data_IF_832599982705
#
_entry.id   IF_832599982705
#
_cell.length_a   1.000
_cell.length_b   1.000
_cell.length_c   1.000
_cell.angle_alpha   90.00
_cell.angle_beta   90.00
_cell.angle_gamma   90.00
#
_symmetry.space_group_name_H-M   'P 1'
#
loop_
_entity.id
_entity.type
_entity.pdbx_description
1 polymer ?
#
# COMPACT_ATOMS: atom_id res chain seq x y z
N UNK A 1 -10.30 -10.41 23.55
CA UNK A 1 -9.47 -9.77 22.98
C UNK A 1 -7.66 -9.70 22.34
N UNK A 2 -7.87 -10.30 21.32
CA UNK A 2 -6.36 -10.67 20.94
C UNK A 2 -5.78 -9.44 19.70
N UNK A 3 -6.55 -8.89 19.08
CA UNK A 3 -6.59 -8.00 18.08
C UNK A 3 -5.63 -6.48 19.13
N UNK A 4 -5.57 -6.29 20.41
CA UNK A 4 -5.30 -5.08 20.84
C UNK A 4 -3.52 -5.54 21.16
N UNK A 5 -3.20 -6.54 21.73
CA UNK A 5 -1.73 -7.02 22.07
C UNK A 5 -1.14 -7.40 20.96
N UNK A 6 -1.92 -8.31 20.14
CA UNK A 6 -0.86 -8.23 18.67
C UNK A 6 -0.44 -6.95 18.32
N UNK A 7 -1.03 -5.89 18.00
CA UNK A 7 -0.92 -4.65 17.60
C UNK A 7 0.31 -3.97 18.03
N UNK A 8 0.10 -4.33 20.04
CA UNK A 8 1.42 -3.19 20.73
C UNK A 8 2.63 -3.99 20.12
N UNK A 9 2.41 -6.00 20.56
CA UNK A 9 3.62 -6.79 20.19
C UNK A 9 4.60 -6.65 18.96
N UNK A 10 3.54 -6.25 17.62
CA UNK A 10 4.36 -6.28 16.61
C UNK A 10 4.78 -4.42 16.75
N UNK A 11 4.29 -3.40 16.82
CA UNK A 11 4.63 -2.54 17.37
C UNK A 11 6.00 -2.05 17.89
N UNK A 12 6.00 -2.81 19.58
CA UNK A 12 7.07 -2.12 19.98
C UNK A 12 8.39 -3.30 19.04
N UNK A 13 8.09 -4.40 18.69
CA UNK A 13 9.16 -5.26 17.78
C UNK A 13 9.88 -4.47 16.74
N UNK A 14 8.96 -4.01 15.80
CA UNK A 14 9.29 -2.37 14.96
C UNK A 14 10.57 -1.57 15.65
N UNK A 15 10.31 -0.73 16.50
CA UNK A 15 10.90 0.68 17.34
C UNK A 15 12.01 -0.35 17.76
N UNK A 16 11.71 -1.62 18.80
CA UNK A 16 13.47 -2.31 19.36
C UNK A 16 14.02 -2.85 18.34
N UNK A 17 13.86 -3.22 17.09
CA UNK A 17 14.93 -4.03 16.24
C UNK A 17 15.50 -3.17 14.73
N UNK A 18 14.40 -2.36 14.47
CA UNK A 18 14.59 -1.57 13.05
C UNK A 18 14.81 0.07 13.34
N UNK A 19 16.17 0.16 12.69
CA UNK A 19 16.76 1.46 12.77
C UNK A 19 16.95 1.70 11.47
N UNK A 20 15.93 3.34 11.33
CA UNK A 20 16.25 3.85 9.93
C UNK A 20 17.60 4.28 9.70
N UNK A 21 18.39 4.65 10.26
CA UNK A 21 19.61 4.85 9.85
C UNK A 21 20.47 3.49 9.13
N UNK A 22 20.00 2.41 9.21
CA UNK A 22 20.59 1.09 9.02
C UNK A 22 19.97 0.90 7.18
N UNK A 23 21.17 0.00 6.49
CA UNK A 23 20.51 -0.49 5.12
C UNK A 23 19.28 -1.33 5.75
N UNK A 24 18.45 -1.86 4.61
CA UNK A 24 17.60 -2.76 4.60
C UNK A 24 18.50 -4.13 4.93
N UNK A 25 19.26 -4.53 4.32
CA UNK A 25 19.82 -5.76 4.63
C UNK A 25 20.65 -5.55 6.19
N UNK A 26 21.15 -4.72 6.88
CA UNK A 26 21.40 -4.37 7.79
C UNK A 26 20.66 -4.95 9.13
N UNK A 27 19.81 -4.47 8.66
CA UNK A 27 18.10 -4.53 9.98
C UNK A 27 17.58 -5.86 9.42
N UNK A 28 17.42 -6.45 8.14
CA UNK A 28 17.49 -7.99 7.83
C UNK A 28 18.35 -8.97 8.56
N UNK A 29 19.92 -8.51 8.64
CA UNK A 29 20.22 -9.24 9.41
C UNK A 29 20.24 -9.26 10.96
N UNK A 30 20.03 -7.66 11.61
CA UNK A 30 19.83 -7.13 13.29
C UNK A 30 18.15 -8.40 13.67
N UNK A 31 17.96 -9.49 13.25
CA UNK A 31 17.04 -9.69 13.78
C UNK A 31 16.67 -10.50 15.33
N UNK A 32 15.47 -10.36 16.24
CA UNK A 32 15.24 -11.28 17.31
C UNK A 32 15.60 -12.21 17.33
N UNK A 33 16.04 -12.80 18.53
CA UNK A 33 16.20 -14.15 18.74
C UNK A 33 15.30 -14.47 18.99
N UNK A 34 15.35 -16.22 18.15
CA UNK A 34 14.19 -16.94 18.11
C UNK A 34 12.92 -16.41 17.00
N UNK A 35 13.65 -15.75 16.40
CA UNK A 35 12.80 -14.95 14.61
C UNK A 35 14.09 -15.82 13.59
N UNK A 36 13.63 -16.62 12.75
CA UNK A 36 13.78 -17.22 11.49
C UNK A 36 14.16 -15.69 10.35
N UNK A 37 15.07 -15.76 9.99
CA UNK A 37 15.95 -14.66 9.09
C UNK A 37 14.67 -14.25 7.90
N UNK A 38 14.53 -14.84 7.44
CA UNK A 38 13.13 -14.61 6.53
C UNK A 38 12.17 -13.80 6.98
N UNK A 39 11.75 -15.10 7.91
CA UNK A 39 10.38 -14.46 8.75
C UNK A 39 10.22 -12.76 9.06
N UNK A 40 11.66 -12.60 9.16
CA UNK A 40 12.13 -10.95 9.79
C UNK A 40 12.37 -10.51 8.79
N UNK A 41 13.51 -10.83 7.41
CA UNK A 41 13.37 -10.05 6.32
C UNK A 41 11.54 -9.76 6.05
N UNK A 42 10.69 -10.90 5.57
CA UNK A 42 9.58 -10.72 5.49
C UNK A 42 8.90 -9.54 6.05
N UNK A 43 8.79 -9.37 7.61
CA UNK A 43 7.75 -8.93 8.36
C UNK A 43 9.03 -7.25 8.30
N UNK A 44 9.57 -7.11 8.07
CA UNK A 44 10.37 -5.69 7.21
C UNK A 44 9.26 -5.09 6.32
N UNK A 45 9.50 -5.85 5.54
CA UNK A 45 9.08 -5.96 3.92
C UNK A 45 7.60 -5.32 4.22
N UNK A 46 6.69 -6.19 4.64
CA UNK A 46 5.24 -5.91 4.64
C UNK A 46 5.05 -4.30 5.70
N UNK A 47 5.81 -4.30 6.73
CA UNK A 47 6.06 -3.15 7.20
C UNK A 47 6.25 -1.91 6.44
N UNK A 48 7.18 -1.82 6.11
CA UNK A 48 8.01 -0.92 4.84
C UNK A 48 6.63 -0.68 3.99
N UNK A 49 6.57 -1.45 3.02
CA UNK A 49 5.59 -1.70 1.71
C UNK A 49 4.27 -0.66 2.16
N UNK A 50 3.66 -0.64 3.87
CA UNK A 50 2.75 0.17 4.18
C UNK A 50 3.05 1.68 4.90
N UNK A 51 4.30 1.83 4.61
CA UNK A 51 4.57 3.34 4.92
C UNK A 51 4.67 4.07 3.97
N UNK A 52 5.54 3.13 2.90
CA UNK A 52 5.63 4.10 1.84
C UNK A 52 4.49 4.24 1.13
N UNK A 53 3.55 3.62 1.09
CA UNK A 53 1.95 4.13 0.60
C UNK A 53 1.30 5.36 1.72
N UNK A 54 1.74 5.60 2.93
CA UNK A 54 1.47 6.40 3.40
C UNK A 54 1.99 7.70 2.96
N UNK A 55 3.65 7.75 3.06
CA UNK A 55 4.09 8.83 2.29
C UNK A 55 4.10 9.68 1.52
N UNK A 56 3.79 8.46 0.54
CA UNK A 56 3.28 8.89 -1.33
C UNK A 56 2.01 10.27 -1.24
N UNK A 57 1.21 9.18 -0.67
CA UNK A 57 -0.34 9.97 -0.53
C UNK A 57 -0.07 11.48 0.49
N UNK A 58 0.79 11.35 1.62
CA UNK A 58 1.28 12.78 1.87
C UNK A 58 1.96 13.56 0.91
N UNK A 59 2.84 12.63 0.31
CA UNK A 59 3.94 13.72 -0.79
C UNK A 59 2.94 14.35 -2.02
N UNK A 60 1.97 13.30 -2.65
CA UNK A 60 1.21 13.95 -3.55
C UNK A 60 0.28 15.24 -2.97
N UNK A 61 -0.13 15.45 -1.62
CA UNK A 61 -1.00 15.97 -1.02
C UNK A 61 -0.24 17.42 -0.91
N UNK A 62 1.02 17.31 -0.81
CA UNK A 62 2.23 18.90 -0.49
C UNK A 62 1.96 19.17 -1.94
N UNK A 63 2.15 18.65 -3.14
CA UNK A 63 2.19 18.91 -4.75
C UNK A 63 1.09 19.48 -4.88
N UNK A 64 0.46 19.07 -4.44
CA UNK A 64 -1.11 19.55 -4.78
C UNK A 64 -1.58 20.70 -4.15
N UNK A 65 -0.69 21.29 -2.78
CA UNK A 65 -1.24 22.60 -1.93
C UNK A 65 -0.07 23.67 -2.73
N UNK A 66 1.14 23.43 -2.81
CA UNK A 66 1.91 24.44 -3.58
C UNK A 66 1.55 25.01 -4.61
N UNK A 67 0.80 23.93 -5.53
CA UNK A 67 0.06 24.60 -6.89
C UNK A 67 -0.65 25.20 -7.49
N UNK A 68 -1.54 25.94 -5.99
CA UNK A 68 -2.91 26.26 -5.56
C UNK A 68 -2.45 27.76 -5.06
N UNK A 69 -1.41 28.44 -5.06
CA UNK A 69 -1.33 29.70 -4.07
C UNK A 69 -1.37 31.10 -5.56
N UNK A 70 -1.24 30.70 -6.61
CA UNK A 70 -1.45 31.44 -7.61
C UNK A 70 -2.78 32.00 -8.38
N UNK A 71 -3.93 31.19 -7.53
CA UNK A 71 -4.96 31.09 -7.97
C UNK A 71 -6.08 32.16 -7.81
N UNK A 72 -5.39 33.75 -7.44
CA UNK A 72 -5.92 34.79 -6.64
C UNK A 72 -5.51 35.91 -7.48
N UNK A 73 -6.04 36.12 -8.73
CA UNK A 73 -6.32 37.36 -9.28
C UNK A 73 -7.23 36.69 -10.78
N UNK A 74 -8.38 37.95 -11.07
CA UNK A 74 -8.76 37.47 -12.23
C UNK A 74 -10.23 36.32 -12.38
N UNK A 75 -11.03 36.56 -11.45
CA UNK A 75 -12.76 36.55 -11.51
C UNK A 75 -13.02 37.23 -12.28
N UNK A 76 -13.01 38.00 -13.24
CA UNK A 76 -13.52 39.25 -13.98
C UNK A 76 -13.98 39.08 -15.21
N UNK A 77 -13.95 38.06 -16.21
CA UNK A 77 -13.92 38.18 -17.50
C UNK A 77 -14.81 37.11 -18.44
N UNK A 78 -14.95 35.59 -17.29
CA UNK A 78 -15.48 35.07 -18.12
C UNK A 78 -17.07 34.94 -18.24
N UNK A 79 -17.88 35.53 -17.77
CA UNK A 79 -18.92 35.79 -18.47
C UNK A 79 -19.79 36.59 -19.44
N UNK A 80 -18.37 37.21 -20.25
CA UNK A 80 -18.90 37.89 -21.39
C UNK A 80 -19.04 36.96 -22.76
N UNK A 81 -17.49 35.90 -22.59
CA UNK A 81 -17.62 35.25 -23.66
C UNK A 81 -18.26 34.19 -24.33
N UNK A 82 -19.66 33.99 -23.10
CA UNK A 82 -20.26 32.47 -23.45
C UNK A 82 -21.50 33.28 -24.65
N UNK A 83 -21.57 34.34 -24.80
CA UNK A 83 -22.54 34.97 -25.86
C UNK A 83 -22.06 35.17 -27.04
N UNK A 84 -20.59 35.45 -27.06
CA UNK A 84 -19.97 35.69 -28.67
C UNK A 84 -19.79 34.62 -29.71
N UNK A 85 -19.24 33.29 -28.76
CA UNK A 85 -18.85 32.14 -29.73
C UNK A 85 -19.62 31.62 -30.04
N UNK A 86 -21.35 31.76 -30.72
CA UNK A 86 -21.99 31.06 -31.27
C UNK A 86 -21.09 30.72 -32.77
N UNK A 87 -22.17 29.30 -33.07
CA UNK A 87 -21.89 28.36 -34.49
C UNK A 87 -20.71 27.57 -35.03
N UNK A 88 -21.34 26.47 -34.91
CA UNK A 88 -21.09 25.48 -36.11
C UNK A 88 -19.64 25.47 -36.88
N UNK A 89 -18.87 24.46 -37.06
CA UNK A 89 -19.34 22.97 -37.86
C UNK A 89 -18.12 22.18 -37.83
N UNK A 90 -18.28 20.94 -38.26
CA UNK A 90 -17.55 19.93 -37.70
C UNK A 90 -16.13 19.53 -38.30
N UNK A 91 -15.10 19.53 -37.09
CA UNK A 91 -13.58 19.20 -37.63
C UNK A 91 -13.32 18.20 -36.56
N UNK A 92 -13.19 16.76 -37.55
CA UNK A 92 -12.36 15.99 -37.08
C UNK A 92 -11.32 15.77 -35.86
N UNK A 93 -12.23 15.11 -34.73
CA UNK A 93 -12.03 15.26 -33.33
C UNK A 93 -10.68 14.64 -33.27
N UNK A 94 -9.59 14.27 -32.32
CA UNK A 94 -8.45 13.96 -32.03
C UNK A 94 -8.90 13.00 -30.90
N UNK A 95 -10.01 12.23 -30.42
CA UNK A 95 -10.81 11.49 -29.97
C UNK A 95 -10.76 9.81 -29.83
N UNK A 96 -10.01 9.65 -30.96
CA UNK A 96 -9.44 8.28 -30.98
C UNK A 96 -8.49 7.96 -30.73
N UNK A 97 -7.54 9.09 -30.34
CA UNK A 97 -6.26 8.63 -29.76
C UNK A 97 -6.03 8.18 -27.74
N UNK A 98 -7.13 9.85 -27.78
CA UNK A 98 -7.52 9.49 -26.06
C UNK A 98 -8.12 8.21 -25.62
N UNK A 99 -9.10 7.74 -26.92
CA UNK A 99 -10.16 6.23 -26.55
C UNK A 99 -9.40 5.18 -26.46
N UNK A 100 -7.85 5.09 -27.46
CA UNK A 100 -7.43 4.10 -27.04
C UNK A 100 -6.16 4.33 -25.95
N UNK A 101 -5.68 5.05 -25.80
CA UNK A 101 -5.16 5.51 -24.74
C UNK A 101 -6.07 4.60 -23.06
N UNK A 102 -7.29 5.53 -22.83
CA UNK A 102 -7.80 5.21 -21.90
C UNK A 102 -8.23 3.76 -21.77
N UNK A 103 -8.63 3.30 -23.01
CA UNK A 103 -8.78 1.66 -23.20
C UNK A 103 -7.05 0.71 -22.74
N UNK A 104 -5.98 1.14 -23.31
CA UNK A 104 -4.66 0.61 -22.56
C UNK A 104 -4.87 0.41 -21.37
N UNK A 105 -4.76 1.73 -20.56
CA UNK A 105 -4.84 2.33 -19.03
C UNK A 105 -5.77 0.93 -18.45
N UNK A 106 -6.99 1.30 -18.94
CA UNK A 106 -8.24 0.10 -17.89
C UNK A 106 -7.21 -1.29 -18.29
N UNK A 107 -7.13 -1.93 -19.28
CA UNK A 107 -6.23 -3.29 -19.41
C UNK A 107 -4.92 -3.29 -18.52
N UNK A 108 -4.32 -2.81 -18.73
CA UNK A 108 -3.00 -2.52 -17.76
C UNK A 108 -3.60 -2.71 -15.97
N UNK A 109 -4.19 -1.43 -15.52
CA UNK A 109 -4.95 -1.72 -14.51
C UNK A 109 -5.18 -3.01 -13.91
N UNK A 110 -6.45 -3.63 -14.97
CA UNK A 110 -6.80 -4.42 -15.05
C UNK A 110 -5.93 -6.00 -14.58
N UNK A 111 -4.47 -5.78 -15.82
CA UNK A 111 -3.54 -6.58 -15.14
C UNK A 111 -2.71 -7.18 -14.16
N UNK A 112 -2.48 -5.45 -13.03
CA UNK A 112 -2.33 -4.93 -11.97
C UNK A 112 -3.10 -5.58 -10.89
N UNK A 113 -4.08 -5.52 -11.13
CA UNK A 113 -5.13 -6.02 -10.09
C UNK A 113 -5.45 -7.23 -9.77
N UNK A 114 -4.91 -8.08 -10.90
CA UNK A 114 -4.84 -9.33 -11.40
C UNK A 114 -3.90 -10.16 -10.48
N UNK A 115 -3.12 -9.42 -10.61
CA UNK A 115 -1.50 -9.73 -9.92
C UNK A 115 -1.38 -9.58 -8.36
N UNK A 116 -1.95 -8.21 -8.12
CA UNK A 116 -2.24 -8.07 -6.17
C UNK A 116 -3.37 -9.14 -6.14
N UNK A 117 -4.62 -9.35 -6.61
CA UNK A 117 -4.96 -10.58 -6.18
C UNK A 117 -4.42 -11.63 -5.93
N UNK A 118 -3.55 -11.90 -7.05
CA UNK A 118 -2.87 -13.78 -6.95
C UNK A 118 -1.95 -13.78 -5.71
N UNK A 119 -1.22 -12.22 -5.46
CA UNK A 119 -0.41 -11.97 -4.48
C UNK A 119 -1.18 -11.69 -3.19
N UNK A 120 -2.08 -11.67 -2.80
CA UNK A 120 -3.24 -11.51 -1.74
C UNK A 120 -3.38 -13.07 -1.32
N UNK A 121 -3.64 -13.77 -2.23
CA UNK A 121 -3.88 -15.03 -2.18
C UNK A 121 -2.99 -15.93 -1.48
N UNK A 122 -1.38 -15.89 -2.05
CA UNK A 122 -0.45 -16.68 -1.81
C UNK A 122 -0.33 -15.94 -0.11
N UNK A 123 -0.54 -14.23 0.40
CA UNK A 123 -0.41 -14.50 1.57
C UNK A 123 -1.31 -14.78 2.58
N UNK A 124 -2.76 -14.98 1.89
CA UNK A 124 -3.70 -15.94 2.70
C UNK A 124 -3.06 -17.26 3.02
N UNK A 125 -2.99 -18.02 2.09
CA UNK A 125 -2.47 -19.05 2.17
C UNK A 125 -1.36 -19.33 3.62
N UNK A 126 -0.29 -18.27 3.43
CA UNK A 126 0.49 -18.60 4.39
C UNK A 126 0.56 -17.84 5.46
N UNK A 127 -0.92 -17.27 5.62
CA UNK A 127 -1.11 -17.01 7.06
C UNK A 127 -2.40 -18.42 7.60
N UNK A 128 -2.76 -18.87 6.58
CA UNK A 128 -3.27 -20.54 7.30
C UNK A 128 -2.46 -21.27 7.56
N UNK A 129 -1.29 -21.23 7.25
CA UNK A 129 -0.08 -22.32 7.25
C UNK A 129 0.07 -21.70 8.78
N UNK A 130 0.95 -20.61 9.21
CA UNK A 130 1.00 -20.22 10.56
C UNK A 130 -0.16 -20.14 11.57
N UNK A 131 -1.29 -20.54 11.11
CA UNK A 131 -2.87 -20.48 12.20
C UNK A 131 -2.39 -21.97 12.85
N UNK A 132 -2.52 -22.96 11.46
CA UNK A 132 -2.47 -24.36 11.59
C UNK A 132 -1.56 -24.43 12.67
N UNK A 133 -0.38 -24.09 12.45
CA UNK A 133 1.30 -24.78 13.12
C UNK A 133 0.98 -24.12 14.57
N UNK A 134 0.43 -22.70 14.85
CA UNK A 134 0.21 -22.17 16.03
C UNK A 134 -0.89 -23.08 16.96
N UNK A 135 -2.08 -23.38 16.16
CA UNK A 135 -2.63 -24.39 16.56
C UNK A 135 -2.19 -26.00 17.34
N UNK A 136 -1.63 -26.79 16.66
CA UNK A 136 -0.46 -27.69 16.73
C UNK A 136 0.17 -27.45 17.99
N UNK A 137 0.83 -26.67 18.01
CA UNK A 137 1.74 -26.19 19.20
C UNK A 137 1.27 -26.27 20.58
N UNK A 138 -0.19 -25.07 20.61
CA UNK A 138 -0.71 -25.07 21.66
C UNK A 138 -1.74 -26.75 22.34
N UNK A 139 -1.85 -27.37 20.96
CA UNK A 139 -2.32 -28.88 21.64
C UNK A 139 -1.57 -29.53 22.49
N UNK A 140 -0.14 -29.47 21.63
CA UNK A 140 0.87 -29.99 22.29
C UNK A 140 1.01 -30.04 23.85
N UNK A 141 1.44 -28.45 23.97
CA UNK A 141 1.24 -27.89 25.10
C UNK A 141 0.00 -28.43 26.27
N UNK A 142 -0.79 -28.47 25.87
CA UNK A 142 -2.39 -29.19 26.32
C UNK A 142 -2.43 -30.75 26.78
N UNK A 143 -1.54 -31.18 25.59
CA UNK A 143 -1.49 -33.05 26.25
C UNK A 143 -0.37 -33.08 27.07
N UNK A 144 0.32 -32.39 27.25
CA UNK A 144 1.71 -32.33 28.20
C UNK A 144 1.43 -31.83 29.43
N UNK A 145 0.47 -31.05 29.82
CA UNK A 145 0.00 -30.32 30.89
C UNK A 145 -1.26 -31.60 31.63
N UNK A 146 -1.89 -32.92 30.57
CA UNK A 146 -2.52 -33.96 31.34
C UNK A 146 -1.75 -35.17 31.29
N UNK A 147 -0.47 -35.22 31.36
CA UNK A 147 0.15 -36.61 31.42
C UNK A 147 1.51 -36.18 32.50
N UNK A 148 0.90 -34.87 33.54
CA UNK A 148 2.09 -34.63 34.32
C UNK A 148 0.87 -34.35 35.61
#
# INVERSE_FOLDING_TARGET
MIGRNWKNTRKNLFHKFYDSRRTFEQNANYKPLGMDANHWKWFLEYRLKHSTKITNIQLEAIEHIEGQDASSKELSQNDSLAQVLGKEHPGRSDSGVQIEEYQKDIAELKAEAAGLKAEAAKEKAKRQIMTNLLRYLIQQQGDICHLM
#
